data_IF_902597631138
#
_entry.id   IF_902597631138
#
_cell.length_a   1.000
_cell.length_b   1.000
_cell.length_c   1.000
_cell.angle_alpha   90.00
_cell.angle_beta   90.00
_cell.angle_gamma   90.00
#
_symmetry.space_group_name_H-M   'P 1'
#
loop_
_entity.id
_entity.type
_entity.pdbx_description
1 polymer ?
#
# COMPACT_ATOMS: atom_id res chain seq x y z
N UNK A 1 21.17 4.08 24.53
CA UNK A 1 20.17 3.81 23.34
C UNK A 1 20.47 4.40 22.34
N UNK A 2 20.31 3.72 21.21
CA UNK A 2 20.33 4.17 19.28
C UNK A 2 19.58 4.96 19.25
N UNK A 3 19.86 6.66 18.71
CA UNK A 3 18.59 7.36 18.50
C UNK A 3 17.81 7.03 17.61
N UNK A 4 18.20 6.03 16.84
CA UNK A 4 17.11 5.31 15.91
C UNK A 4 15.96 4.63 16.41
N UNK A 5 16.18 3.95 17.30
CA UNK A 5 15.37 3.62 18.42
C UNK A 5 14.73 3.97 18.93
N UNK A 6 15.22 5.06 19.53
CA UNK A 6 14.28 6.57 20.21
C UNK A 6 13.22 6.86 19.47
N UNK A 7 13.77 7.36 18.32
CA UNK A 7 12.62 7.75 17.08
C UNK A 7 11.44 6.50 16.72
N UNK A 8 12.12 5.48 16.38
CA UNK A 8 10.91 4.47 16.33
C UNK A 8 10.14 4.28 17.48
N UNK A 9 10.25 4.00 18.73
CA UNK A 9 9.59 3.95 20.09
C UNK A 9 8.63 5.39 20.23
N UNK A 10 9.30 6.39 19.82
CA UNK A 10 8.40 7.57 20.22
C UNK A 10 6.97 7.80 18.61
N UNK A 11 7.75 7.23 17.62
CA UNK A 11 6.16 6.90 16.29
C UNK A 11 5.72 5.98 17.03
N UNK A 12 6.05 5.07 17.08
CA UNK A 12 4.91 3.60 17.97
C UNK A 12 3.99 4.58 19.16
N UNK A 13 4.72 4.75 20.14
CA UNK A 13 3.58 5.30 21.08
C UNK A 13 2.59 6.24 20.44
N UNK A 14 3.26 7.57 19.57
CA UNK A 14 2.27 8.26 18.91
C UNK A 14 1.18 7.76 18.26
N UNK A 15 1.79 6.68 17.49
CA UNK A 15 0.75 6.30 16.66
C UNK A 15 -0.25 5.30 17.02
N UNK A 16 0.36 4.54 18.43
CA UNK A 16 -0.40 3.59 19.20
C UNK A 16 -1.58 4.37 19.56
N UNK A 17 -1.34 5.77 20.26
CA UNK A 17 -2.45 6.66 20.71
C UNK A 17 -3.44 6.97 19.83
N UNK A 18 -2.74 6.95 18.63
CA UNK A 18 -4.05 6.99 17.22
C UNK A 18 -4.55 5.90 16.78
N UNK A 19 -4.60 4.92 18.01
CA UNK A 19 -5.13 3.66 17.46
C UNK A 19 -4.29 2.61 16.47
N UNK A 20 -3.53 3.05 15.65
CA UNK A 20 -2.79 1.65 15.13
C UNK A 20 -2.38 0.45 15.77
N UNK A 21 -2.26 -0.51 15.24
CA UNK A 21 -1.44 -1.60 16.29
C UNK A 21 0.14 -1.79 15.10
N UNK A 22 0.31 -2.14 15.64
CA UNK A 22 2.26 -2.25 14.86
C UNK A 22 2.67 -4.34 14.98
N UNK A 23 1.68 -4.82 13.65
CA UNK A 23 2.04 -6.35 13.99
C UNK A 23 3.15 -6.84 13.20
N UNK A 24 3.86 -5.43 12.19
CA UNK A 24 5.57 -6.01 11.55
C UNK A 24 6.43 -4.95 12.28
N UNK A 25 7.57 -4.79 13.07
CA UNK A 25 8.76 -4.04 13.13
C UNK A 25 8.32 -2.86 11.95
N UNK A 26 8.07 -1.22 12.41
CA UNK A 26 8.03 -0.51 11.33
C UNK A 26 6.58 -0.41 10.55
N UNK A 27 6.08 -0.72 10.62
CA UNK A 27 4.57 -1.13 9.76
C UNK A 27 3.33 -1.05 10.75
N UNK A 28 2.68 -0.42 10.59
CA UNK A 28 1.35 0.14 11.63
C UNK A 28 0.25 -0.21 10.53
N UNK A 29 -0.89 0.01 11.47
CA UNK A 29 -1.92 -0.62 10.67
C UNK A 29 -3.23 -0.27 11.63
N UNK A 30 -4.35 0.20 10.66
CA UNK A 30 -5.60 1.06 12.02
C UNK A 30 -7.16 0.58 11.15
N UNK A 31 -7.94 0.02 11.83
CA UNK A 31 -9.33 0.15 10.95
C UNK A 31 -9.18 1.69 10.44
N UNK A 32 -10.28 1.89 9.35
CA UNK A 32 -10.38 2.94 8.94
C UNK A 32 -12.05 3.55 8.48
N UNK A 33 -12.27 3.11 7.51
CA UNK A 33 -13.80 2.98 7.39
C UNK A 33 -14.30 1.90 6.67
N UNK A 34 -15.59 1.20 7.46
CA UNK A 34 -15.72 0.23 6.79
C UNK A 34 -14.83 -1.13 7.01
N UNK A 35 -14.40 -1.95 5.86
CA UNK A 35 -13.37 -2.99 5.51
C UNK A 35 -12.22 -2.08 5.04
N UNK A 36 -12.24 -0.57 5.05
CA UNK A 36 -10.51 -0.06 4.62
C UNK A 36 -9.75 -0.26 5.84
N UNK A 37 -8.08 -0.23 5.56
CA UNK A 37 -7.53 0.03 6.82
C UNK A 37 -6.64 1.02 6.06
N UNK A 38 -6.19 2.02 6.94
CA UNK A 38 -4.95 2.97 6.78
C UNK A 38 -3.87 1.96 6.95
N UNK A 39 -2.51 2.22 6.36
CA UNK A 39 -1.03 1.50 6.68
C UNK A 39 -0.25 2.15 6.19
N UNK A 40 0.38 2.41 7.23
CA UNK A 40 1.83 3.48 7.27
C UNK A 40 3.13 2.11 7.22
N UNK A 41 4.22 2.61 6.82
CA UNK A 41 5.37 1.89 6.95
C UNK A 41 6.23 3.32 7.02
N UNK A 42 7.35 2.84 8.66
CA UNK A 42 8.27 3.88 8.76
C UNK A 42 9.68 2.56 8.75
N UNK A 43 10.02 3.02 7.32
CA UNK A 43 11.46 2.47 7.17
C UNK A 43 12.38 2.85 7.51
N UNK A 44 13.45 2.50 8.88
CA UNK A 44 14.76 2.80 8.58
C UNK A 44 15.89 2.45 8.45
N UNK A 45 16.76 3.35 7.11
CA UNK A 45 17.92 3.44 6.74
C UNK A 45 19.31 3.98 8.33
N UNK A 46 20.07 3.97 7.22
CA UNK A 46 21.11 4.48 8.67
C UNK A 46 21.35 5.91 8.47
N UNK A 47 21.01 6.37 7.51
CA UNK A 47 20.76 8.31 7.68
C UNK A 47 19.32 8.61 7.15
N UNK A 48 18.33 8.12 7.42
CA UNK A 48 17.02 8.43 6.60
C UNK A 48 15.88 7.43 7.37
N UNK A 49 14.34 8.59 7.19
CA UNK A 49 13.25 7.58 7.73
C UNK A 49 12.66 7.89 6.33
N UNK A 50 12.37 6.64 5.28
CA UNK A 50 11.12 6.65 3.91
C UNK A 50 9.79 6.35 4.46
N UNK A 51 9.29 7.59 5.36
CA UNK A 51 7.96 7.19 6.00
C UNK A 51 6.92 6.56 4.49
N UNK A 52 6.05 6.15 4.44
CA UNK A 52 4.82 6.08 3.30
C UNK A 52 3.52 5.83 3.74
N UNK A 53 2.66 6.18 3.10
CA UNK A 53 1.49 6.33 3.44
C UNK A 53 0.38 5.26 2.92
N UNK A 54 -0.35 4.55 3.01
CA UNK A 54 -1.37 3.79 2.29
C UNK A 54 -2.42 3.06 2.78
N UNK A 55 -3.22 2.86 2.01
CA UNK A 55 -4.82 1.85 1.81
C UNK A 55 -4.93 0.88 1.93
N UNK A 56 -5.75 -0.10 2.06
CA UNK A 56 -5.75 -1.59 1.86
C UNK A 56 -7.13 -2.10 2.18
N UNK A 57 -7.65 -2.88 1.71
CA UNK A 57 -8.98 -3.35 2.27
C UNK A 57 -9.17 -4.87 2.35
N UNK A 58 -9.19 -5.19 3.98
CA UNK A 58 -10.07 -7.04 4.46
C UNK A 58 -10.63 -7.54 2.85
N UNK A 59 -11.68 -7.21 2.24
CA UNK A 59 -12.08 -8.08 0.82
C UNK A 59 -11.24 -8.40 -0.30
N UNK A 60 -10.67 -7.41 -0.60
CA UNK A 60 -9.47 -7.24 -1.46
C UNK A 60 -8.18 -8.55 -1.69
N UNK A 61 -7.88 -8.33 0.17
CA UNK A 61 -6.86 -9.27 0.78
C UNK A 61 -7.26 -10.88 0.55
N UNK A 62 -8.94 -10.89 1.23
CA UNK A 62 -9.30 -12.33 1.10
C UNK A 62 -9.42 -13.18 -0.74
N UNK A 63 -9.75 -11.96 -1.33
CA UNK A 63 -10.27 -12.28 -2.64
C UNK A 63 -9.10 -12.88 -3.22
N UNK A 64 -7.90 -11.85 -2.70
CA UNK A 64 -6.14 -12.16 -3.67
C UNK A 64 -6.00 -13.66 -3.11
N UNK A 65 -6.12 -13.69 -1.69
CA UNK A 65 -5.50 -15.05 -1.22
C UNK A 65 -6.53 -16.05 -1.42
N UNK A 66 -7.32 -16.25 -1.67
CA UNK A 66 -8.61 -17.34 -2.27
C UNK A 66 -8.33 -17.67 -3.97
N UNK A 67 -7.86 -16.86 -4.35
CA UNK A 67 -7.34 -17.06 -5.75
C UNK A 67 -5.77 -17.29 -6.08
N UNK A 68 -5.29 -17.34 -5.11
CA UNK A 68 -4.33 -17.81 -5.53
C UNK A 68 -4.36 -19.22 -4.82
N UNK A 69 -5.01 -19.46 -3.83
CA UNK A 69 -4.64 -20.82 -3.38
C UNK A 69 -5.30 -22.02 -4.71
N UNK A 70 -6.26 -21.23 -4.86
CA UNK A 70 -6.74 -22.02 -6.13
C UNK A 70 -5.89 -21.69 -7.33
N UNK A 71 -5.26 -21.02 -7.96
CA UNK A 71 -3.87 -21.28 -8.71
C UNK A 71 -3.11 -21.83 -8.43
N UNK A 72 -2.70 -22.27 -7.60
CA UNK A 72 -1.77 -23.66 -6.96
C UNK A 72 -0.20 -22.60 -6.57
N UNK A 73 -0.54 -21.23 -6.81
CA UNK A 73 0.97 -20.47 -6.85
C UNK A 73 1.55 -20.20 -4.81
N UNK A 74 2.68 -20.45 -5.09
CA UNK A 74 3.41 -20.54 -3.45
C UNK A 74 3.58 -19.06 -3.24
N UNK A 75 2.88 -18.64 -2.45
CA UNK A 75 2.58 -17.55 -1.69
C UNK A 75 3.75 -16.92 -0.49
N UNK A 76 4.57 -15.70 -0.96
CA UNK A 76 5.08 -15.17 -0.21
C UNK A 76 4.89 -13.33 -0.13
N UNK A 77 4.13 -13.22 0.73
CA UNK A 77 3.91 -11.94 1.00
C UNK A 77 3.06 -12.08 2.91
N UNK A 78 3.69 -11.26 3.68
CA UNK A 78 3.76 -11.69 5.47
C UNK A 78 1.82 -10.98 5.44
N UNK A 79 1.40 -11.49 6.69
CA UNK A 79 0.14 -11.38 7.43
C UNK A 79 -0.49 -10.34 7.61
N UNK A 80 0.08 -9.14 7.03
CA UNK A 80 -0.57 -7.84 7.40
C UNK A 80 -0.89 -7.19 5.79
N UNK A 81 -0.91 -7.64 4.90
CA UNK A 81 -1.53 -7.21 3.42
C UNK A 81 -0.96 -6.22 3.29
N UNK A 82 0.38 -6.02 2.34
CA UNK A 82 0.82 -4.62 1.50
C UNK A 82 -0.73 -3.82 1.21
N UNK A 83 0.04 -2.23 1.39
CA UNK A 83 -1.34 -0.90 0.78
C UNK A 83 -1.43 -1.89 -0.62
N UNK A 84 -2.39 -1.53 -1.05
CA UNK A 84 -2.99 -1.50 -2.70
C UNK A 84 -2.52 -0.09 -2.90
N UNK A 85 -2.51 0.85 -2.60
CA UNK A 85 -2.10 2.17 -2.82
C UNK A 85 -1.25 2.90 -2.18
N UNK A 86 0.31 3.61 -2.43
CA UNK A 86 1.01 4.12 -1.31
C UNK A 86 1.60 5.21 -2.22
N UNK A 87 2.00 6.23 -1.36
CA UNK A 87 2.84 7.35 -1.52
C UNK A 87 3.73 7.31 -0.40
N UNK A 88 4.78 8.55 -0.71
CA UNK A 88 6.03 8.68 -0.04
C UNK A 88 5.67 10.05 0.74
N UNK A 89 5.06 9.72 2.49
CA UNK A 89 4.94 11.28 2.85
C UNK A 89 5.40 12.12 2.33
N UNK A 90 6.95 12.17 2.16
CA UNK A 90 7.38 13.41 2.02
C UNK A 90 7.15 14.15 0.67
N UNK A 91 6.17 13.81 -0.06
CA UNK A 91 5.58 13.82 -1.72
C UNK A 91 4.28 14.44 -1.18
N UNK A 92 4.12 14.39 -0.36
CA UNK A 92 2.26 14.80 0.09
C UNK A 92 2.79 16.07 1.20
N UNK A 93 3.75 16.24 2.21
CA UNK A 93 4.57 16.60 2.66
C UNK A 93 4.83 18.04 2.22
N UNK A 94 5.85 18.18 1.47
CA UNK A 94 6.11 18.83 0.20
C UNK A 94 5.01 19.81 -0.28
N UNK A 95 3.55 19.46 -0.55
CA UNK A 95 2.50 20.34 -0.93
C UNK A 95 1.77 20.83 -0.12
N UNK A 96 2.51 20.67 0.88
CA UNK A 96 1.37 21.96 2.20
C UNK A 96 2.55 22.81 2.81
N UNK A 97 2.48 23.66 3.11
CA UNK A 97 3.69 24.70 3.52
C UNK A 97 4.28 24.86 5.00
N UNK A 98 2.78 24.22 5.72
CA UNK A 98 3.41 24.35 7.23
C UNK A 98 4.11 22.90 7.35
N UNK A 99 3.83 21.47 6.76
CA UNK A 99 4.63 20.30 6.49
C UNK A 99 5.93 20.47 5.93
N UNK A 100 5.85 21.23 5.16
CA UNK A 100 7.21 21.30 3.91
C UNK A 100 8.39 22.09 4.85
N UNK A 101 7.93 22.77 6.03
CA UNK A 101 8.76 23.47 6.94
C UNK A 101 9.45 22.55 8.01
N UNK A 102 8.49 21.55 8.37
CA UNK A 102 8.51 20.19 9.07
C UNK A 102 9.33 19.26 8.71
N UNK A 103 9.40 19.04 7.61
CA UNK A 103 10.56 18.07 6.64
C UNK A 103 12.14 17.43 7.12
N UNK A 104 12.36 17.71 8.39
CA UNK A 104 13.42 17.59 8.70
C UNK A 104 14.44 15.71 9.03
N UNK A 105 13.07 14.91 8.51
CA UNK A 105 13.87 13.99 8.07
C UNK A 105 14.87 13.94 6.87
N UNK A 106 14.54 14.99 5.91
CA UNK A 106 15.30 15.01 4.64
C UNK A 106 17.02 14.47 4.83
N UNK A 107 16.89 13.92 3.90
CA UNK A 107 18.30 13.25 3.46
C UNK A 107 19.37 14.80 3.49
N UNK A 108 19.94 15.00 4.77
CA UNK A 108 20.99 15.95 4.62
C UNK A 108 22.75 15.72 4.89
N UNK A 109 22.63 14.28 4.93
CA UNK A 109 24.30 13.51 5.68
C UNK A 109 23.88 13.97 7.53
N UNK A 110 23.50 14.36 7.80
CA UNK A 110 23.11 14.60 9.29
C UNK A 110 22.57 13.27 10.12
N UNK A 111 23.09 12.97 11.54
CA UNK A 111 22.49 12.13 12.15
C UNK A 111 20.85 12.53 12.37
N UNK A 112 19.79 11.69 12.28
CA UNK A 112 18.63 12.31 13.04
C UNK A 112 18.26 12.20 14.21
N UNK A 113 17.93 14.01 14.45
CA UNK A 113 17.41 14.35 15.90
C UNK A 113 16.16 13.44 16.30
N UNK A 114 15.92 13.53 17.81
CA UNK A 114 15.26 13.12 18.17
C UNK A 114 13.49 13.48 17.64
N UNK A 115 13.41 14.64 17.72
CA UNK A 115 12.15 15.47 17.18
C UNK A 115 11.48 15.54 16.11
N UNK A 116 12.13 14.64 15.17
CA UNK A 116 12.08 14.04 13.73
C UNK A 116 10.76 13.27 14.33
N UNK A 117 10.91 12.48 15.22
CA UNK A 117 9.52 11.40 15.01
C UNK A 117 8.79 12.68 15.45
N UNK A 118 8.42 13.81 16.08
CA UNK A 118 6.96 14.53 16.21
C UNK A 118 7.15 15.15 14.93
N UNK A 119 7.74 15.47 14.25
CA UNK A 119 7.62 15.86 12.59
C UNK A 119 6.36 14.78 11.38
N UNK A 120 7.40 13.72 12.09
CA UNK A 120 6.74 12.73 11.22
C UNK A 120 5.20 12.22 11.75
N UNK A 121 5.06 12.30 12.65
CA UNK A 121 3.57 12.01 13.21
C UNK A 121 2.73 12.94 12.98
N UNK A 122 3.82 14.32 12.81
CA UNK A 122 2.70 15.64 12.45
C UNK A 122 2.36 15.61 11.00
N UNK A 123 3.35 14.76 10.05
CA UNK A 123 2.76 15.41 8.58
C UNK A 123 1.65 13.87 8.51
N UNK A 124 1.99 12.92 9.21
CA UNK A 124 1.25 11.85 8.91
C UNK A 124 0.07 12.44 9.36
N UNK A 125 -0.27 13.43 10.60
CA UNK A 125 -1.64 13.59 11.12
C UNK A 125 -2.42 14.26 9.79
N UNK A 126 -1.68 15.33 9.36
CA UNK A 126 -2.22 16.19 8.33
C UNK A 126 -2.31 15.85 7.09
N UNK A 127 -1.50 15.24 6.66
CA UNK A 127 -1.10 14.96 5.28
C UNK A 127 -1.45 13.36 4.98
N UNK A 128 -0.98 12.22 5.57
CA UNK A 128 -1.95 10.98 5.41
C UNK A 128 -2.38 10.32 5.60
N UNK A 129 -3.21 10.67 7.16
CA UNK A 129 -4.80 10.90 7.17
C UNK A 129 -5.63 11.01 5.97
N UNK A 130 -5.52 12.42 5.79
CA UNK A 130 -6.14 12.86 4.95
C UNK A 130 -6.27 11.71 3.07
N UNK A 131 -4.39 11.85 2.82
CA UNK A 131 -4.37 10.59 1.93
C UNK A 131 -5.27 9.16 2.11
N UNK A 132 -5.05 8.60 3.26
CA UNK A 132 -6.01 7.46 2.87
C UNK A 132 -7.07 7.69 2.69
N UNK A 133 -7.82 8.37 3.68
CA UNK A 133 -9.54 8.85 3.50
C UNK A 133 -9.66 9.09 2.43
N UNK A 134 -9.24 9.96 1.91
CA UNK A 134 -9.32 10.04 0.21
C UNK A 134 -9.70 8.63 -0.85
N UNK A 135 -8.81 7.78 -0.10
CA UNK A 135 -8.59 6.76 -1.25
C UNK A 135 -9.16 5.03 -0.67
N UNK A 136 -10.31 5.68 0.34
CA UNK A 136 -11.04 4.35 0.86
C UNK A 136 -12.11 4.16 -0.34
N UNK A 137 -12.35 4.08 -1.63
CA UNK A 137 -13.41 4.04 -2.39
C UNK A 137 -12.64 3.49 -3.57
N UNK A 138 -13.06 2.50 -4.28
CA UNK A 138 -12.53 1.31 -5.65
C UNK A 138 -12.02 2.35 -6.78
N UNK A 139 -12.92 3.52 -6.72
CA UNK A 139 -12.69 4.53 -7.61
C UNK A 139 -11.98 5.20 -7.63
N UNK A 140 -11.30 6.02 -6.41
CA UNK A 140 -10.58 6.40 -6.50
C UNK A 140 -9.39 5.95 -6.11
N UNK A 141 -9.44 4.77 -6.32
CA UNK A 141 -8.06 3.82 -6.11
C UNK A 141 -7.47 3.83 -7.05
N UNK A 142 -8.81 3.19 -8.10
CA UNK A 142 -8.21 3.31 -9.75
C UNK A 142 -7.84 4.48 -10.53
N UNK A 143 -8.55 5.48 -9.56
CA UNK A 143 -8.23 6.73 -11.08
C UNK A 143 -6.63 7.09 -10.04
N UNK A 144 -6.46 6.78 -8.93
CA UNK A 144 -4.58 7.12 -8.35
C UNK A 144 -3.83 6.28 -8.97
N UNK A 145 -4.38 4.59 -8.99
CA UNK A 145 -3.46 3.75 -9.46
C UNK A 145 -2.66 3.91 -11.05
N UNK A 146 -3.79 4.34 -11.75
CA UNK A 146 -3.86 4.39 -13.31
C UNK A 146 -2.87 5.96 -13.46
N UNK A 147 -2.82 7.19 -12.69
CA UNK A 147 -1.74 7.94 -12.57
C UNK A 147 -0.64 7.14 -12.52
N UNK A 148 -0.05 6.61 -12.30
CA UNK A 148 1.21 5.22 -11.54
C UNK A 148 2.37 5.72 -10.93
N UNK A 149 2.41 7.21 -10.59
CA UNK A 149 3.16 7.71 -9.32
C UNK A 149 2.54 7.14 -7.85
N UNK A 150 1.64 6.60 -8.15
CA UNK A 150 1.15 6.28 -6.43
C UNK A 150 0.90 4.31 -6.43
N UNK A 151 1.02 3.26 -7.37
CA UNK A 151 0.42 2.32 -7.45
C UNK A 151 1.84 1.30 -6.42
N UNK A 152 1.13 0.50 -5.58
CA UNK A 152 2.41 -0.65 -4.72
C UNK A 152 2.84 -1.46 -5.38
N UNK A 153 3.87 -2.34 -5.48
CA UNK A 153 4.03 -3.31 -5.49
C UNK A 153 3.18 -4.51 -5.99
N UNK A 154 2.16 -4.52 -4.85
CA UNK A 154 0.74 -5.21 -4.82
C UNK A 154 0.00 -5.25 -5.57
N UNK A 155 0.39 -3.92 -6.12
CA UNK A 155 -1.68 -3.26 -6.53
C UNK A 155 -1.61 -4.28 -8.07
N UNK A 156 -0.68 -4.54 -8.58
CA UNK A 156 -0.55 -5.53 -9.68
C UNK A 156 -1.86 -6.98 -9.43
N UNK A 157 -1.52 -7.37 -8.32
CA UNK A 157 -2.14 -8.30 -7.78
C UNK A 157 -3.97 -8.23 -7.71
N UNK A 158 -3.93 -6.85 -6.81
CA UNK A 158 -5.81 -6.47 -6.88
C UNK A 158 -6.18 -5.96 -8.20
N UNK A 159 -5.81 -5.78 -9.43
CA UNK A 159 -6.34 -5.14 -10.51
C UNK A 159 -7.21 -5.69 -11.21
N UNK A 160 -7.41 -7.38 -11.32
CA UNK A 160 -8.07 -7.72 -11.52
C UNK A 160 -9.11 -7.66 -11.16
N UNK A 161 -9.60 -7.44 -9.45
CA UNK A 161 -10.64 -7.39 -8.82
C UNK A 161 -11.41 -5.81 -8.83
N UNK A 162 -10.63 -4.73 -8.67
CA UNK A 162 -10.73 -3.63 -9.35
C UNK A 162 -11.49 -3.50 -10.39
N UNK A 163 -10.72 -4.19 -11.83
CA UNK A 163 -11.88 -3.95 -13.03
C UNK A 163 -12.53 -4.96 -12.95
N UNK A 164 -12.86 -6.40 -12.38
CA UNK A 164 -14.22 -6.63 -12.43
C UNK A 164 -15.20 -6.23 -11.48
N UNK A 165 -14.86 -5.60 -10.41
CA UNK A 165 -16.21 -4.94 -9.44
C UNK A 165 -16.31 -3.47 -10.31
N UNK A 166 -15.55 -2.67 -11.23
CA UNK A 166 -16.22 -2.08 -11.84
C UNK A 166 -16.57 -2.03 -13.03
N UNK A 167 -16.82 -3.51 -13.78
CA UNK A 167 -17.34 -3.95 -14.57
C UNK A 167 -16.74 -3.44 -15.89
N UNK A 168 -15.31 -3.59 -15.72
CA UNK A 168 -14.62 -3.33 -16.84
C UNK A 168 -13.72 -4.04 -17.66
N UNK A 169 -14.69 -5.18 -17.69
CA UNK A 169 -14.19 -6.63 -17.97
C UNK A 169 -12.67 -6.76 -19.59
N UNK A 170 -12.95 -5.31 -20.04
CA UNK A 170 -12.02 -4.97 -21.63
C UNK A 170 -10.75 -4.95 -21.34
N UNK A 171 -11.07 -3.72 -20.24
CA UNK A 171 -9.56 -3.00 -20.01
C UNK A 171 -9.24 -4.32 -18.79
N UNK A 172 -9.98 -5.26 -18.47
CA UNK A 172 -9.17 -6.48 -17.80
C UNK A 172 -8.36 -7.61 -18.76
N UNK A 173 -8.98 -7.51 -20.00
CA UNK A 173 -8.28 -8.34 -21.26
C UNK A 173 -6.59 -7.83 -21.47
N UNK A 174 -7.23 -6.46 -21.88
CA UNK A 174 -6.14 -5.84 -22.37
C UNK A 174 -4.87 -5.96 -20.96
N UNK A 175 -5.25 -5.53 -19.43
CA UNK A 175 -3.92 -5.62 -18.80
C UNK A 175 -3.83 -6.92 -18.62
N UNK A 176 -4.47 -7.95 -18.56
CA UNK A 176 -3.82 -9.45 -18.51
C UNK A 176 -3.05 -9.67 -19.68
N UNK A 177 -3.15 -9.56 -21.14
CA UNK A 177 -2.37 -9.24 -22.36
C UNK A 177 -1.16 -8.82 -21.76
N UNK A 178 -1.18 -7.26 -21.90
CA UNK A 178 0.10 -6.71 -21.34
C UNK A 178 1.16 -7.35 -19.74
N UNK A 179 0.24 -7.61 -19.00
CA UNK A 179 1.21 -8.50 -18.17
C UNK A 179 1.41 -9.91 -18.38
N UNK A 180 1.09 -10.30 -19.81
CA UNK A 180 1.76 -11.75 -20.29
C UNK A 180 2.82 -11.47 -21.31
N UNK A 181 2.86 -10.39 -21.62
CA UNK A 181 4.01 -9.54 -22.57
C UNK A 181 5.32 -9.23 -21.82
N UNK A 182 4.99 -8.45 -20.88
CA UNK A 182 6.06 -7.79 -19.65
C UNK A 182 5.22 -8.04 -18.32
N UNK A 183 5.50 -9.30 -17.71
CA UNK A 183 5.23 -9.25 -16.30
C UNK A 183 6.14 -8.81 -15.61
N UNK A 184 5.57 -8.19 -14.34
CA UNK A 184 5.80 -7.84 -13.08
C UNK A 184 6.59 -8.21 -12.33
N UNK A 185 6.59 -9.32 -12.20
CA UNK A 185 8.01 -10.13 -11.30
C UNK A 185 7.68 -11.67 -12.32
N UNK A 186 9.59 -12.34 -12.54
CA UNK A 186 9.17 -13.38 -13.03
C UNK A 186 8.58 -14.37 -11.83
N UNK A 187 8.40 -14.44 -10.90
CA UNK A 187 7.74 -15.37 -9.72
C UNK A 187 6.47 -14.95 -9.71
N UNK A 188 5.31 -14.11 -10.39
CA UNK A 188 4.37 -13.72 -11.09
C UNK A 188 3.64 -14.19 -12.19
N UNK A 189 4.94 -14.12 -13.28
CA UNK A 189 4.50 -14.46 -15.06
C UNK A 189 4.15 -15.98 -15.16
N UNK A 190 4.30 -17.17 -14.31
CA UNK A 190 4.07 -18.02 -14.87
C UNK A 190 2.26 -18.56 -14.28
N UNK A 191 2.18 -17.91 -13.16
CA UNK A 191 1.07 -18.16 -11.95
C UNK A 191 -0.01 -17.07 -12.90
N UNK A 192 0.22 -15.86 -13.35
CA UNK A 192 -0.71 -14.97 -13.34
C UNK A 192 -2.44 -14.84 -14.10
N UNK A 193 -2.11 -15.98 -14.98
CA UNK A 193 -3.16 -15.77 -15.57
C UNK A 193 -3.91 -17.22 -15.32
N UNK A 194 -3.39 -17.84 -14.92
CA UNK A 194 -4.57 -18.95 -13.23
C UNK A 194 -4.99 -18.35 -12.46
N UNK A 195 -4.26 -17.53 -11.64
CA UNK A 195 -4.72 -16.09 -10.66
C UNK A 195 -5.76 -15.58 -11.53
N UNK A 196 -5.43 -14.88 -12.44
CA UNK A 196 -6.83 -14.47 -13.26
C UNK A 196 -7.92 -15.15 -12.96
N UNK A 197 -8.13 -16.35 -13.99
CA UNK A 197 -8.69 -17.33 -13.97
C UNK A 197 -9.72 -17.87 -12.95
N UNK A 198 -9.23 -18.30 -11.84
CA UNK A 198 -9.52 -18.09 -10.29
C UNK A 198 -10.49 -17.13 -9.99
N UNK A 199 -9.75 -15.75 -10.07
CA UNK A 199 -10.85 -14.45 -9.90
C UNK A 199 -12.31 -14.51 -10.62
N UNK A 200 -11.70 -14.69 -12.16
CA UNK A 200 -13.14 -14.68 -12.89
C UNK A 200 -13.94 -15.78 -12.22
N UNK A 201 -13.68 -16.94 -12.30
CA UNK A 201 -14.46 -17.83 -11.24
C UNK A 201 -15.21 -17.96 -10.01
N UNK A 202 -14.16 -17.08 -9.11
CA UNK A 202 -15.20 -16.68 -7.85
C UNK A 202 -15.69 -15.79 -8.20
N UNK A 203 -16.03 -14.78 -9.03
CA UNK A 203 -17.45 -13.72 -9.42
C UNK A 203 -18.03 -14.42 -10.92
N UNK A 204 -18.04 -15.40 -10.43
CA UNK A 204 -19.31 -15.93 -11.56
C UNK A 204 -19.08 -15.75 -12.97
N UNK A 205 -17.73 -15.35 -13.44
CA UNK A 205 -17.36 -14.42 -14.67
C UNK A 205 -16.84 -15.85 -15.72
N UNK A 206 -17.10 -16.16 -16.91
CA UNK A 206 -16.42 -16.78 -17.59
C UNK A 206 -14.79 -16.51 -18.12
N UNK A 207 -13.89 -17.97 -18.45
CA UNK A 207 -12.68 -17.12 -18.55
C UNK A 207 -12.83 -16.10 -19.93
N UNK A 208 -11.46 -15.38 -19.84
CA UNK A 208 -11.26 -14.67 -20.73
C UNK A 208 -11.06 -14.98 -22.15
N UNK A 209 -10.83 -15.76 -22.21
CA UNK A 209 -10.39 -17.38 -23.40
C UNK A 209 -11.17 -18.20 -23.40
N UNK A 210 -12.51 -17.99 -23.59
CA UNK A 210 -13.95 -19.16 -24.26
C UNK A 210 -13.41 -18.59 -25.73
#
# INVERSE_FOLDING_TARGET
MNPSQEISKRISESLSQDGFRQPSRGIYVKPWINAWRGWIGVDSGRYSLGPVVGVFNDEFLKASSEALKMSGAPWRYGKNGPPLIMINLQQLAEQDADNRARISWTYRGKALEPNVADDIVHCIRTCGYPYIQAHTNIEALWRAAVDKRRASPAFVMYVPIFLIKLGQLDTLRQFVAANREHPVSADLSVSYPQYVDAMLKMHGIAPLGS
#
